data_IF_857071573737
#
_entry.id   IF_857071573737
#
_cell.length_a   1.000
_cell.length_b   1.000
_cell.length_c   1.000
_cell.angle_alpha   90.00
_cell.angle_beta   90.00
_cell.angle_gamma   90.00
#
_symmetry.space_group_name_H-M   'P 1'
#
loop_
_entity.id
_entity.type
_entity.pdbx_description
1 polymer ?
#
# COMPACT_ATOMS: atom_id res chain seq x y z
N UNK A 1 -41.35 -8.28 -4.83
CA UNK A 1 -41.53 -9.00 -3.47
C UNK A 1 -42.23 -8.60 -2.31
N UNK A 2 -41.95 -8.52 -1.07
CA UNK A 2 -42.47 -7.76 0.03
C UNK A 2 -41.22 -7.52 0.77
N UNK A 3 -41.53 -6.05 1.14
CA UNK A 3 -40.89 -5.67 2.47
C UNK A 3 -40.71 -6.77 3.76
N UNK A 4 -39.02 -6.89 4.22
CA UNK A 4 -38.70 -7.92 4.87
C UNK A 4 -39.07 -9.14 4.75
N UNK A 5 -38.36 -9.31 3.12
CA UNK A 5 -38.29 -10.63 2.57
C UNK A 5 -37.50 -11.06 2.64
N UNK A 6 -37.09 -12.35 3.49
CA UNK A 6 -35.49 -13.65 3.60
C UNK A 6 -35.85 -14.64 2.38
N UNK A 7 -36.01 -14.91 1.40
CA UNK A 7 -36.08 -16.18 0.58
C UNK A 7 -35.01 -16.37 -0.09
N UNK A 8 -34.75 -17.71 -0.24
CA UNK A 8 -33.56 -18.55 -1.12
C UNK A 8 -34.15 -19.73 -1.95
N UNK A 9 -33.33 -19.58 -3.03
CA UNK A 9 -33.11 -20.71 -3.88
C UNK A 9 -31.75 -21.57 -4.12
N UNK A 10 -31.76 -22.80 -3.99
CA UNK A 10 -30.31 -23.45 -3.72
C UNK A 10 -30.55 -24.72 -5.04
N UNK A 11 -29.23 -24.54 -5.89
CA UNK A 11 -28.95 -25.03 -6.63
C UNK A 11 -28.46 -26.66 -6.72
N UNK A 12 -28.43 -27.94 -7.50
CA UNK A 12 -27.97 -28.74 -7.47
C UNK A 12 -26.76 -29.21 -6.66
N UNK A 13 -26.47 -29.85 -5.98
CA UNK A 13 -24.89 -30.85 -5.62
C UNK A 13 -24.15 -30.76 -7.04
N UNK A 14 -23.06 -30.40 -6.77
CA UNK A 14 -22.27 -30.44 -8.14
C UNK A 14 -20.63 -30.64 -7.39
N UNK A 15 -19.93 -31.30 -8.54
CA UNK A 15 -18.44 -31.72 -8.25
C UNK A 15 -17.63 -30.63 -8.93
N UNK A 16 -16.51 -30.23 -8.80
CA UNK A 16 -15.18 -29.08 -9.39
C UNK A 16 -14.40 -30.24 -9.35
N UNK A 17 -14.18 -31.57 -8.76
CA UNK A 17 -12.92 -32.03 -8.49
C UNK A 17 -12.34 -32.46 -9.87
N UNK A 18 -10.65 -32.04 -10.35
CA UNK A 18 -10.23 -31.52 -11.30
C UNK A 18 -10.71 -30.90 -12.34
N UNK A 19 -11.60 -30.25 -12.06
CA UNK A 19 -12.04 -28.79 -12.67
C UNK A 19 -11.05 -27.74 -11.93
N UNK A 20 -10.85 -26.78 -13.08
CA UNK A 20 -9.88 -25.18 -12.04
C UNK A 20 -10.91 -23.75 -13.09
N UNK A 21 -10.60 -22.78 -12.12
CA UNK A 21 -11.46 -21.46 -13.07
C UNK A 21 -12.97 -21.50 -13.08
N UNK A 22 -13.51 -22.37 -12.27
CA UNK A 22 -15.01 -22.78 -11.90
C UNK A 22 -15.73 -21.46 -11.80
N UNK A 23 -16.99 -21.29 -12.50
CA UNK A 23 -17.29 -19.87 -12.17
C UNK A 23 -19.32 -20.32 -12.55
N UNK A 24 -19.82 -19.39 -11.42
CA UNK A 24 -21.35 -19.54 -12.13
C UNK A 24 -21.43 -18.84 -12.71
N UNK A 25 -22.40 -19.13 -13.95
CA UNK A 25 -22.94 -18.51 -15.02
C UNK A 25 -24.17 -18.24 -15.17
N UNK A 26 -24.65 -17.53 -16.37
CA UNK A 26 -26.52 -17.49 -16.52
C UNK A 26 -26.69 -15.73 -16.71
N UNK A 27 -28.39 -15.73 -16.90
CA UNK A 27 -28.20 -14.62 -16.89
C UNK A 27 -29.43 -13.80 -15.90
N UNK A 28 -29.45 -12.72 -15.70
CA UNK A 28 -30.12 -11.90 -14.42
C UNK A 28 -30.77 -10.24 -15.35
N UNK A 29 -32.01 -10.34 -14.89
CA UNK A 29 -32.53 -9.16 -14.92
C UNK A 29 -33.02 -8.74 -13.27
N UNK A 30 -32.57 -7.42 -13.04
CA UNK A 30 -32.95 -7.37 -11.73
C UNK A 30 -33.91 -5.99 -11.79
N UNK A 31 -34.68 -5.70 -10.75
CA UNK A 31 -35.21 -4.28 -10.26
C UNK A 31 -35.55 -4.29 -8.81
N UNK A 32 -34.32 -4.00 -7.89
CA UNK A 32 -34.50 -3.66 -6.58
C UNK A 32 -34.19 -2.78 -5.95
N UNK A 33 -34.13 -2.33 -4.87
CA UNK A 33 -33.63 -1.08 -4.14
C UNK A 33 -31.83 -1.19 -3.93
N UNK A 34 -31.26 -0.18 -4.67
CA UNK A 34 -29.84 -0.47 -4.76
C UNK A 34 -29.06 -0.12 -3.49
N UNK A 35 -28.30 -1.31 -3.23
CA UNK A 35 -27.49 -1.10 -1.76
C UNK A 35 -28.80 -1.58 -0.28
N UNK A 36 -29.91 -1.80 -0.47
CA UNK A 36 -30.96 -2.03 0.51
C UNK A 36 -31.48 -3.59 0.26
N UNK A 37 -32.04 -3.69 -1.10
CA UNK A 37 -32.62 -5.00 -1.51
C UNK A 37 -31.34 -5.90 -1.94
N UNK A 38 -31.39 -7.29 -1.42
CA UNK A 38 -29.83 -7.63 -2.07
C UNK A 38 -29.82 -9.41 -2.41
N UNK A 39 -29.66 -9.38 -3.55
CA UNK A 39 -28.93 -11.23 -4.07
C UNK A 39 -28.03 -11.52 -3.36
N UNK A 40 -27.91 -12.35 -2.29
CA UNK A 40 -26.81 -12.72 -2.27
C UNK A 40 -26.35 -13.93 -2.93
N UNK A 41 -24.93 -14.02 -3.41
CA UNK A 41 -24.40 -15.85 -3.59
C UNK A 41 -23.60 -16.39 -2.50
N UNK A 42 -24.67 -17.51 -2.25
CA UNK A 42 -23.73 -18.42 -1.11
C UNK A 42 -23.34 -19.65 -1.67
N UNK A 43 -21.96 -20.18 -1.25
CA UNK A 43 -21.96 -21.40 -1.91
C UNK A 43 -21.34 -22.19 -0.67
N UNK A 44 -21.66 -23.24 -0.78
CA UNK A 44 -21.37 -24.43 0.30
C UNK A 44 -20.32 -25.16 -0.43
N UNK A 45 -19.46 -26.21 0.30
CA UNK A 45 -18.52 -26.90 0.05
C UNK A 45 -18.73 -28.57 1.00
N UNK A 46 -19.32 -28.46 1.80
CA UNK A 46 -20.19 -29.75 2.38
C UNK A 46 -21.25 -30.22 1.98
N UNK A 47 -21.93 -30.01 1.31
CA UNK A 47 -23.32 -30.25 0.07
C UNK A 47 -24.50 -29.61 1.03
N UNK A 48 -23.94 -28.10 1.15
CA UNK A 48 -25.43 -27.35 1.95
C UNK A 48 -25.12 -27.22 3.49
N UNK A 49 -24.20 -28.28 4.18
CA UNK A 49 -24.16 -28.00 5.59
C UNK A 49 -23.99 -26.64 6.06
N UNK A 50 -22.94 -26.16 5.77
CA UNK A 50 -22.20 -24.65 5.91
C UNK A 50 -22.07 -24.44 4.24
N UNK A 51 -22.73 -22.79 5.12
CA UNK A 51 -22.58 -21.51 3.82
C UNK A 51 -21.40 -20.36 4.17
N UNK A 52 -20.93 -20.15 2.42
CA UNK A 52 -20.06 -19.03 2.64
C UNK A 52 -20.71 -17.78 1.40
N UNK A 53 -20.72 -16.34 1.97
CA UNK A 53 -20.94 -15.73 0.89
C UNK A 53 -20.54 -15.53 0.11
N UNK A 54 -20.19 -15.52 -0.99
CA UNK A 54 -19.28 -14.92 -2.30
C UNK A 54 -19.28 -13.78 -2.71
N UNK A 55 -20.58 -13.16 -3.05
CA UNK A 55 -21.06 -12.28 -3.17
C UNK A 55 -22.12 -11.37 -3.38
N UNK A 56 -22.80 -10.21 -3.77
CA UNK A 56 -24.23 -9.71 -3.40
C UNK A 56 -24.45 -8.61 -4.43
N UNK A 57 -25.71 -8.37 -4.99
CA UNK A 57 -25.97 -7.14 -6.15
C UNK A 57 -27.06 -7.14 -5.29
N UNK A 58 -27.56 -5.39 -6.36
CA UNK A 58 -28.53 -5.00 -5.87
C UNK A 58 -28.85 -3.88 -7.34
N UNK A 59 -29.89 -3.00 -7.15
CA UNK A 59 -29.97 -2.27 -7.75
C UNK A 59 -30.75 -2.79 -9.32
N UNK A 60 -31.05 -2.18 -10.67
CA UNK A 60 -31.51 -2.43 -11.57
C UNK A 60 -30.97 -2.48 -13.28
N UNK A 61 -31.18 -3.36 -13.99
CA UNK A 61 -30.56 -3.92 -14.95
C UNK A 61 -31.81 -2.92 -16.06
N UNK A 62 -32.71 -2.43 -15.70
CA UNK A 62 -33.45 -1.56 -16.86
C UNK A 62 -34.29 -2.27 -17.56
N UNK A 63 -34.56 -3.35 -17.28
CA UNK A 63 -35.85 -4.56 -17.72
C UNK A 63 -35.31 -5.45 -18.89
N UNK A 64 -33.49 -5.47 -18.75
CA UNK A 64 -32.60 -6.22 -19.41
C UNK A 64 -32.17 -7.20 -18.81
N UNK A 65 -31.99 -8.66 -19.41
CA UNK A 65 -31.09 -9.25 -19.33
C UNK A 65 -29.36 -9.17 -19.36
N UNK A 66 -28.69 -9.59 -18.82
CA UNK A 66 -27.43 -9.17 -18.41
C UNK A 66 -26.62 -10.46 -18.01
N UNK A 67 -25.43 -10.59 -18.14
CA UNK A 67 -24.70 -11.90 -17.68
C UNK A 67 -24.92 -11.52 -16.44
N UNK A 68 -24.53 -12.68 -15.15
CA UNK A 68 -24.62 -12.80 -13.88
C UNK A 68 -23.34 -12.46 -13.84
N UNK A 69 -22.92 -11.80 -13.23
CA UNK A 69 -21.70 -10.72 -12.64
C UNK A 69 -21.29 -11.75 -11.51
N UNK A 70 -21.86 -12.82 -11.00
CA UNK A 70 -21.20 -13.34 -9.93
C UNK A 70 -19.76 -13.97 -9.99
N UNK A 71 -19.05 -14.30 -9.09
CA UNK A 71 -17.58 -14.55 -9.03
C UNK A 71 -17.55 -16.07 -9.04
N UNK A 72 -16.35 -16.25 -9.13
CA UNK A 72 -15.45 -17.73 -8.74
C UNK A 72 -15.83 -18.55 -7.50
N UNK A 73 -16.08 -19.96 -7.86
CA UNK A 73 -17.02 -21.10 -7.89
C UNK A 73 -15.60 -22.21 -7.01
N UNK A 74 -15.88 -22.53 -5.99
CA UNK A 74 -14.47 -23.30 -4.88
C UNK A 74 -14.03 -24.52 -6.54
N UNK A 75 -13.14 -24.24 -7.03
CA UNK A 75 -12.03 -25.54 -7.92
C UNK A 75 -11.63 -26.91 -6.74
N UNK A 76 -11.47 -27.76 -7.54
CA UNK A 76 -11.09 -29.51 -6.74
C UNK A 76 -12.02 -29.78 -5.47
N UNK A 77 -13.27 -29.30 -5.20
CA UNK A 77 -14.27 -29.66 -4.29
C UNK A 77 -15.26 -30.72 -4.58
N UNK A 78 -15.40 -31.54 -3.78
CA UNK A 78 -16.49 -32.66 -4.57
C UNK A 78 -17.97 -32.61 -3.61
N UNK A 79 -18.56 -31.42 -3.37
CA UNK A 79 -19.77 -31.46 -2.41
C UNK A 79 -19.86 -30.15 -2.72
N UNK A 80 -20.15 -29.40 -3.48
CA UNK A 80 -20.47 -28.00 -3.91
C UNK A 80 -22.15 -27.40 -4.05
N UNK A 81 -22.38 -27.01 -3.49
CA UNK A 81 -23.30 -26.47 -3.89
C UNK A 81 -23.76 -24.76 -4.08
N UNK A 82 -24.40 -23.80 -4.60
CA UNK A 82 -25.12 -22.94 -4.41
C UNK A 82 -26.27 -22.36 -4.24
N UNK A 83 -26.33 -21.22 -3.54
CA UNK A 83 -27.49 -20.91 -3.23
C UNK A 83 -27.78 -19.28 -3.51
N UNK A 84 -28.63 -18.87 -4.09
CA UNK A 84 -29.07 -17.12 -4.41
C UNK A 84 -30.36 -17.27 -3.12
N UNK A 85 -29.44 -15.99 -2.19
CA UNK A 85 -30.50 -15.84 -0.98
C UNK A 85 -30.97 -14.27 -1.23
N UNK A 86 -32.27 -13.91 -1.04
CA UNK A 86 -32.65 -12.95 -1.31
C UNK A 86 -33.02 -12.17 0.11
N UNK A 87 -32.60 -11.09 0.42
CA UNK A 87 -33.10 -10.66 1.76
C UNK A 87 -33.18 -9.05 1.11
N UNK A 88 -34.68 -8.57 1.98
CA UNK A 88 -35.26 -6.62 1.41
C UNK A 88 -35.06 -6.81 2.82
N UNK A 89 -35.14 -5.28 2.88
CA UNK A 89 -35.47 -4.48 4.27
C UNK A 89 -37.38 -3.71 4.77
N UNK A 90 -37.02 -2.69 5.38
CA UNK A 90 -38.39 -2.55 5.61
C UNK A 90 -38.99 -1.95 4.67
N UNK A 91 -38.32 -1.17 3.55
CA UNK A 91 -38.79 0.00 2.61
C UNK A 91 -38.83 -1.08 0.97
N UNK A 92 -39.32 0.41 0.24
CA UNK A 92 -39.44 0.54 -1.27
C UNK A 92 -39.56 -1.11 -1.82
N UNK A 93 -40.35 -1.38 -2.48
CA UNK A 93 -41.14 -2.80 -2.96
C UNK A 93 -40.66 -2.70 -4.23
N UNK A 94 -40.23 -3.44 -5.28
CA UNK A 94 -40.02 -3.50 -7.00
C UNK A 94 -40.13 -4.96 -7.08
N UNK A 95 -39.79 -5.09 -8.14
CA UNK A 95 -40.43 -7.03 -8.83
C UNK A 95 -39.50 -7.98 -8.11
N UNK A 96 -37.99 -7.56 -8.04
CA UNK A 96 -37.04 -8.46 -7.94
C UNK A 96 -35.59 -9.02 -8.46
N UNK A 97 -35.60 -10.01 -8.62
CA UNK A 97 -34.42 -10.36 -9.91
C UNK A 97 -34.94 -12.10 -10.43
N UNK A 98 -35.23 -12.63 -11.75
CA UNK A 98 -35.13 -13.47 -12.43
C UNK A 98 -33.84 -13.64 -12.72
N UNK A 99 -33.59 -14.52 -12.63
CA UNK A 99 -32.79 -15.60 -12.87
C UNK A 99 -32.54 -16.39 -13.98
N UNK A 100 -31.65 -16.76 -14.82
CA UNK A 100 -31.94 -17.60 -16.33
C UNK A 100 -30.96 -18.35 -16.79
N UNK A 101 -30.94 -19.61 -17.49
CA UNK A 101 -29.95 -20.50 -17.73
C UNK A 101 -28.82 -20.61 -16.18
N UNK A 102 -29.19 -20.67 -15.18
CA UNK A 102 -27.84 -20.63 -14.32
C UNK A 102 -27.41 -22.18 -14.17
N UNK A 103 -25.58 -22.09 -14.65
CA UNK A 103 -25.13 -22.83 -14.45
C UNK A 103 -23.80 -22.70 -13.75
N UNK A 104 -22.75 -23.99 -13.91
CA UNK A 104 -21.59 -23.65 -13.93
C UNK A 104 -20.56 -24.25 -14.58
N UNK A 105 -19.69 -23.53 -14.93
CA UNK A 105 -18.53 -23.40 -15.99
C UNK A 105 -17.44 -23.83 -15.48
N UNK A 106 -16.65 -24.74 -15.93
CA UNK A 106 -15.25 -24.79 -14.96
C UNK A 106 -14.54 -25.24 -16.71
N UNK A 107 -12.86 -24.17 -16.37
CA UNK A 107 -12.08 -25.08 -17.30
C UNK A 107 -11.35 -26.38 -17.05
N UNK A 108 -11.77 -27.17 -18.16
CA UNK A 108 -11.11 -28.73 -17.67
C UNK A 108 -9.51 -28.90 -17.93
N UNK A 109 -8.66 -29.20 -16.81
CA UNK A 109 -7.23 -29.82 -17.09
C UNK A 109 -6.99 -29.57 -15.89
N UNK A 110 -6.17 -30.62 -15.17
CA UNK A 110 -4.86 -30.08 -13.57
C UNK A 110 -4.15 -29.30 -14.90
N UNK A 111 -2.86 -28.45 -14.89
CA UNK A 111 -2.29 -27.94 -14.92
C UNK A 111 -1.14 -29.01 -14.73
N UNK A 112 -0.86 -29.89 -15.62
CA UNK A 112 0.32 -31.19 -15.93
C UNK A 112 1.39 -29.85 -16.34
N UNK A 113 2.25 -29.80 -15.77
CA UNK A 113 3.86 -29.19 -15.74
C UNK A 113 4.63 -29.99 -17.02
N UNK A 114 3.72 -30.82 -17.79
CA UNK A 114 4.64 -31.62 -18.86
C UNK A 114 3.37 -31.19 -20.23
N UNK A 115 2.59 -30.54 -19.94
CA UNK A 115 1.55 -30.08 -21.32
C UNK A 115 1.08 -28.91 -21.39
N UNK A 116 0.51 -28.51 -20.45
CA UNK A 116 0.13 -26.76 -20.61
C UNK A 116 0.86 -25.67 -20.48
N UNK A 117 2.19 -26.00 -20.02
CA UNK A 117 3.61 -25.00 -20.70
C UNK A 117 4.25 -25.81 -21.55
N UNK A 118 4.76 -25.42 -22.50
CA UNK A 118 5.45 -25.68 -23.50
C UNK A 118 6.34 -24.32 -24.45
N UNK A 119 7.58 -24.78 -24.69
CA UNK A 119 8.39 -23.98 -25.19
C UNK A 119 8.42 -23.99 -26.54
N UNK A 120 7.74 -22.43 -27.29
CA UNK A 120 7.38 -22.38 -28.32
C UNK A 120 8.28 -21.48 -29.00
N UNK A 121 8.55 -21.44 -30.33
CA UNK A 121 9.54 -20.39 -30.70
C UNK A 121 8.88 -19.86 -31.99
N UNK A 122 8.97 -18.70 -31.95
CA UNK A 122 8.38 -18.14 -33.73
C UNK A 122 8.32 -16.70 -33.27
N UNK A 123 8.33 -15.45 -34.09
CA UNK A 123 7.97 -14.06 -33.65
C UNK A 123 6.83 -14.07 -33.06
N UNK A 124 6.03 -14.99 -33.26
CA UNK A 124 4.65 -15.02 -32.54
C UNK A 124 4.88 -14.80 -31.07
N UNK A 125 5.71 -15.42 -30.77
CA UNK A 125 6.66 -15.66 -29.12
C UNK A 125 7.20 -13.89 -28.88
N UNK A 126 8.10 -13.53 -29.78
CA UNK A 126 8.62 -12.46 -29.64
C UNK A 126 7.53 -11.41 -29.46
N UNK A 127 6.28 -11.37 -30.36
CA UNK A 127 5.43 -10.08 -30.12
C UNK A 127 4.91 -9.97 -28.77
N UNK A 128 4.62 -10.95 -28.11
CA UNK A 128 3.52 -10.76 -26.66
C UNK A 128 5.22 -10.05 -25.52
N UNK A 129 6.21 -9.75 -25.85
CA UNK A 129 7.39 -9.74 -25.03
C UNK A 129 6.71 -8.20 -25.15
N UNK A 130 7.39 -7.64 -26.66
CA UNK A 130 7.17 -6.68 -26.64
C UNK A 130 5.65 -5.93 -26.54
N UNK A 131 4.67 -6.36 -25.97
CA UNK A 131 3.13 -5.88 -25.74
C UNK A 131 2.92 -5.77 -24.18
N UNK A 132 3.40 -6.87 -23.60
CA UNK A 132 3.81 -7.43 -22.38
C UNK A 132 4.59 -5.78 -21.84
N UNK A 133 5.61 -5.69 -22.55
CA UNK A 133 6.55 -4.50 -21.68
C UNK A 133 5.78 -3.27 -22.34
N UNK A 134 4.87 -3.15 -23.10
CA UNK A 134 3.89 -1.53 -23.17
C UNK A 134 3.20 -1.61 -22.15
N UNK A 135 2.94 -2.86 -22.02
CA UNK A 135 1.56 -2.43 -20.46
C UNK A 135 2.21 -2.66 -19.30
N UNK A 136 3.89 -2.79 -19.29
CA UNK A 136 4.38 -2.38 -18.34
C UNK A 136 4.72 -0.65 -18.24
N UNK A 137 4.94 -0.16 -19.27
CA UNK A 137 5.05 0.80 -19.37
C UNK A 137 3.88 1.56 -19.65
N UNK A 138 2.88 1.40 -20.00
CA UNK A 138 1.73 2.57 -19.41
C UNK A 138 0.92 2.16 -18.23
N UNK A 139 1.43 0.44 -17.34
CA UNK A 139 1.54 0.82 -15.97
C UNK A 139 2.00 1.77 -15.16
N UNK A 140 3.97 1.95 -15.56
CA UNK A 140 4.22 3.26 -15.02
C UNK A 140 4.26 4.13 -15.42
N UNK A 141 3.28 5.24 -16.33
CA UNK A 141 2.92 5.86 -16.59
C UNK A 141 2.05 6.15 -17.74
N UNK A 142 0.15 6.15 -17.18
CA UNK A 142 -0.76 5.90 -17.46
C UNK A 142 -0.75 7.12 -18.88
N UNK A 143 -0.41 8.32 -19.11
CA UNK A 143 -0.28 9.62 -19.66
C UNK A 143 0.53 9.30 -20.84
N UNK A 144 0.79 8.82 -21.09
CA UNK A 144 1.63 8.76 -22.38
C UNK A 144 1.18 8.14 -23.61
N UNK A 145 1.28 9.03 -24.59
CA UNK A 145 0.82 8.83 -25.91
C UNK A 145 1.68 7.93 -26.21
N UNK A 146 1.15 7.35 -27.88
CA UNK A 146 1.97 6.01 -28.14
C UNK A 146 2.97 6.20 -29.40
N UNK A 147 3.57 7.59 -29.51
CA UNK A 147 4.54 7.96 -29.97
C UNK A 147 5.72 7.82 -29.06
N UNK A 148 5.38 8.16 -27.51
CA UNK A 148 5.95 8.29 -26.14
C UNK A 148 6.43 6.86 -26.24
N UNK A 149 5.28 5.72 -26.33
CA UNK A 149 5.66 4.39 -25.95
C UNK A 149 6.43 3.91 -27.14
N UNK A 150 6.17 4.15 -28.45
CA UNK A 150 7.33 3.68 -29.48
C UNK A 150 8.65 4.24 -28.98
N UNK A 151 8.79 5.07 -28.78
CA UNK A 151 10.12 5.62 -28.71
C UNK A 151 10.41 5.32 -27.29
N UNK A 152 10.18 4.89 -26.45
CA UNK A 152 10.48 4.11 -25.41
C UNK A 152 11.06 2.60 -25.61
N UNK A 153 10.00 2.01 -26.19
CA UNK A 153 10.14 0.88 -26.76
C UNK A 153 11.11 0.41 -27.80
N UNK A 154 11.71 1.30 -28.93
CA UNK A 154 12.44 1.41 -29.75
C UNK A 154 14.01 1.83 -29.11
N UNK A 155 14.24 2.93 -28.69
CA UNK A 155 15.73 3.79 -28.06
C UNK A 155 16.36 3.09 -27.03
N UNK A 156 15.41 2.39 -26.13
CA UNK A 156 15.97 1.76 -24.77
C UNK A 156 16.74 0.82 -25.06
N UNK A 157 16.26 -0.27 -25.95
CA UNK A 157 16.60 -1.44 -26.67
C UNK A 157 18.15 -1.83 -26.24
N UNK A 158 18.70 -3.23 -26.39
CA UNK A 158 19.90 -2.79 -25.94
C UNK A 158 20.74 -3.60 -27.43
N UNK A 159 21.99 -2.67 -28.29
CA UNK A 159 22.41 -2.83 -29.00
C UNK A 159 23.12 -4.88 -29.30
N UNK A 160 22.39 -5.15 -30.24
CA UNK A 160 23.15 -6.45 -30.05
C UNK A 160 23.44 -6.65 -32.16
N UNK A 161 25.07 -7.10 -32.10
CA UNK A 161 25.74 -7.03 -33.52
C UNK A 161 24.88 -7.84 -34.31
N UNK A 162 24.14 -9.25 -34.41
CA UNK A 162 23.78 -9.94 -35.19
C UNK A 162 22.53 -9.02 -35.69
N UNK A 163 22.33 -7.92 -35.00
CA UNK A 163 20.37 -7.53 -34.97
C UNK A 163 20.80 -5.90 -36.44
N UNK A 164 22.66 -6.00 -36.01
CA UNK A 164 23.01 -4.53 -36.77
C UNK A 164 22.50 -4.85 -38.49
N UNK A 165 21.40 -4.13 -38.97
CA UNK A 165 21.38 -3.78 -40.20
C UNK A 165 20.19 -4.36 -40.88
N UNK A 166 19.63 -5.67 -39.50
CA UNK A 166 18.63 -6.81 -39.57
C UNK A 166 17.55 -6.02 -39.47
N UNK A 167 17.06 -5.17 -38.51
CA UNK A 167 15.57 -4.60 -37.72
C UNK A 167 16.56 -3.18 -37.74
N UNK A 168 15.47 -2.12 -37.65
CA UNK A 168 15.42 -1.15 -38.05
C UNK A 168 16.25 -0.30 -36.68
N UNK A 169 16.01 -0.82 -35.41
CA UNK A 169 16.94 -0.33 -34.49
C UNK A 169 18.29 -0.99 -34.05
N UNK A 170 18.79 -1.95 -34.71
CA UNK A 170 19.70 -2.80 -34.31
C UNK A 170 19.28 -3.55 -32.77
N UNK A 171 18.66 -3.23 -32.34
CA UNK A 171 18.29 -3.13 -31.09
C UNK A 171 16.91 -4.84 -30.60
N UNK A 172 17.82 -5.20 -29.59
CA UNK A 172 16.45 -6.35 -28.93
C UNK A 172 16.12 -5.44 -27.34
N UNK A 173 14.97 -5.56 -27.31
CA UNK A 173 14.02 -5.25 -26.54
C UNK A 173 14.40 -5.53 -24.98
N UNK A 174 14.70 -4.22 -24.41
CA UNK A 174 14.82 -4.01 -22.90
C UNK A 174 13.95 -3.75 -21.64
N UNK A 175 12.87 -4.28 -21.26
CA UNK A 175 11.99 -3.75 -20.47
C UNK A 175 12.22 -2.70 -19.31
N UNK A 176 13.84 -3.18 -18.65
CA UNK A 176 14.00 -2.21 -17.53
C UNK A 176 13.96 -0.79 -17.94
N UNK A 177 15.19 -0.64 -19.49
CA UNK A 177 15.99 0.44 -19.86
C UNK A 177 14.35 1.25 -20.22
N UNK A 178 13.14 0.82 -20.80
CA UNK A 178 11.83 1.39 -21.58
C UNK A 178 11.20 1.61 -20.23
N UNK A 179 11.22 1.25 -19.26
CA UNK A 179 9.99 1.79 -18.14
C UNK A 179 11.02 2.93 -17.62
N UNK A 180 11.99 2.38 -17.27
CA UNK A 180 12.82 3.51 -16.38
C UNK A 180 13.14 4.81 -17.39
N UNK A 181 12.78 5.24 -19.13
CA UNK A 181 12.81 6.09 -19.55
C UNK A 181 11.70 7.04 -19.67
N UNK A 182 10.25 6.38 -18.83
CA UNK A 182 9.13 7.31 -19.19
C UNK A 182 8.68 6.96 -18.01
N UNK A 183 9.21 6.41 -16.96
CA UNK A 183 8.22 6.28 -15.37
C UNK A 183 7.84 7.71 -14.72
N UNK A 184 6.38 7.65 -14.42
CA UNK A 184 6.26 8.84 -13.59
C UNK A 184 6.80 9.25 -12.82
N UNK A 185 6.81 10.99 -12.64
CA UNK A 185 6.90 11.11 -11.30
C UNK A 185 6.22 12.32 -10.65
N UNK A 186 6.25 11.91 -9.46
CA UNK A 186 5.78 13.06 -8.43
C UNK A 186 6.59 14.00 -7.24
N UNK A 187 6.31 14.98 -6.85
CA UNK A 187 6.82 16.27 -5.97
C UNK A 187 6.77 16.29 -5.10
N UNK A 188 7.67 16.18 -4.22
CA UNK A 188 6.88 16.39 -2.31
C UNK A 188 7.42 17.55 -2.17
N UNK A 189 6.68 18.33 -2.18
CA UNK A 189 7.64 19.93 -1.13
C UNK A 189 7.57 19.83 0.30
N UNK A 190 8.55 19.88 1.02
CA UNK A 190 8.84 20.39 2.10
C UNK A 190 8.50 21.55 2.86
N UNK A 191 7.88 22.40 3.70
CA UNK A 191 7.97 23.20 4.43
C UNK A 191 7.95 22.96 6.06
N UNK A 192 9.21 24.03 6.34
CA UNK A 192 9.48 24.22 7.74
C UNK A 192 8.95 25.15 8.45
N UNK A 193 8.38 25.03 9.03
CA UNK A 193 7.74 25.79 10.12
C UNK A 193 7.65 25.60 12.15
N UNK A 194 7.59 26.71 12.55
CA UNK A 194 7.73 27.08 14.32
C UNK A 194 8.44 28.01 14.58
N UNK A 195 8.97 27.90 15.94
CA UNK A 195 9.81 28.87 16.21
C UNK A 195 11.23 28.14 16.62
N UNK A 196 11.47 27.29 16.49
CA UNK A 196 13.05 26.18 16.75
C UNK A 196 13.50 26.38 15.10
N UNK A 197 14.71 25.33 14.55
CA UNK A 197 15.36 25.23 13.25
C UNK A 197 15.74 23.78 13.68
N UNK A 198 16.09 23.41 12.23
CA UNK A 198 16.19 21.81 11.90
C UNK A 198 16.42 21.64 10.57
N UNK A 199 16.37 20.59 10.32
CA UNK A 199 16.85 19.54 9.04
C UNK A 199 15.61 18.53 8.46
N UNK A 200 15.30 18.17 7.26
CA UNK A 200 14.24 17.63 7.16
C UNK A 200 15.60 16.37 5.42
N UNK A 201 14.93 15.35 5.68
CA UNK A 201 15.98 14.49 5.00
C UNK A 201 15.27 13.43 4.29
N UNK A 202 15.48 13.01 2.70
CA UNK A 202 14.72 11.90 2.25
C UNK A 202 15.10 10.52 2.35
N UNK A 203 14.79 9.49 2.16
CA UNK A 203 15.04 8.64 1.93
C UNK A 203 14.69 7.69 0.64
N UNK A 204 14.57 7.18 -0.84
CA UNK A 204 15.70 7.62 -1.33
C UNK A 204 16.50 9.27 -1.36
N UNK A 205 17.73 10.00 -1.55
CA UNK A 205 17.89 11.19 -1.42
C UNK A 205 17.11 12.04 -2.12
N UNK A 206 16.99 13.29 -1.93
CA UNK A 206 16.64 13.97 -3.17
C UNK A 206 16.12 15.53 -2.46
N UNK A 207 15.92 15.11 -1.09
CA UNK A 207 15.46 16.33 -0.18
C UNK A 207 16.62 16.55 1.08
N UNK A 208 17.24 18.17 1.40
CA UNK A 208 17.94 18.17 2.07
C UNK A 208 17.30 19.87 2.42
N UNK A 209 16.30 20.07 3.17
CA UNK A 209 16.02 21.23 3.62
C UNK A 209 17.40 22.17 4.66
N UNK A 210 18.00 21.88 4.08
CA UNK A 210 19.20 23.35 4.42
C UNK A 210 19.73 23.64 3.33
N UNK A 211 19.21 23.10 1.81
CA UNK A 211 19.57 23.85 0.67
C UNK A 211 18.36 23.86 -0.15
N UNK A 212 17.66 22.52 -0.65
CA UNK A 212 16.51 22.91 -1.16
C UNK A 212 15.67 21.71 -0.20
N UNK A 213 14.28 22.12 -0.69
CA UNK A 213 13.25 21.48 0.31
C UNK A 213 12.20 21.00 -0.72
N UNK A 214 12.38 20.57 -2.13
CA UNK A 214 11.33 19.93 -2.80
C UNK A 214 12.20 19.34 -3.84
N UNK A 215 11.73 17.78 -4.05
CA UNK A 215 12.02 17.21 -5.30
C UNK A 215 11.17 16.09 -5.50
N UNK A 216 11.43 15.27 -7.02
CA UNK A 216 10.86 14.39 -7.65
C UNK A 216 11.00 13.35 -7.80
N UNK A 217 10.38 12.72 -7.35
CA UNK A 217 10.46 11.09 -7.17
C UNK A 217 9.88 10.69 -7.67
N UNK A 218 10.12 8.87 -8.75
CA UNK A 218 9.68 8.38 -9.10
C UNK A 218 8.49 7.73 -8.98
N UNK A 219 6.94 7.25 -9.61
CA UNK A 219 6.15 7.15 -9.20
C UNK A 219 6.32 5.58 -8.31
N UNK A 220 5.67 5.29 -7.51
CA UNK A 220 5.81 3.89 -6.50
C UNK A 220 7.22 4.13 -5.60
N UNK A 221 7.72 4.92 -5.63
CA UNK A 221 8.38 5.01 -4.66
C UNK A 221 8.36 5.18 -3.41
N UNK A 222 8.67 4.50 -2.24
CA UNK A 222 8.37 5.27 -0.97
C UNK A 222 9.94 6.21 -0.41
N UNK A 223 9.23 7.24 -0.06
CA UNK A 223 9.71 8.17 0.13
C UNK A 223 9.72 8.32 1.71
N UNK A 224 10.63 8.04 2.16
CA UNK A 224 10.75 8.26 4.13
C UNK A 224 11.62 9.76 4.32
N UNK A 225 10.86 10.79 4.84
CA UNK A 225 11.03 11.72 5.14
C UNK A 225 11.70 11.57 7.17
N UNK A 226 13.00 11.97 7.53
CA UNK A 226 13.88 12.49 8.98
C UNK A 226 13.65 13.80 9.09
N UNK A 227 12.91 14.20 9.86
CA UNK A 227 13.61 15.75 10.71
C UNK A 227 14.19 15.64 11.87
N UNK A 228 15.62 16.34 11.64
CA UNK A 228 16.38 16.45 13.18
C UNK A 228 16.46 17.84 13.01
N UNK A 229 15.84 18.02 14.20
CA UNK A 229 16.06 19.14 14.83
C UNK A 229 17.54 19.63 15.40
N UNK A 230 17.59 20.84 15.33
CA UNK A 230 18.81 21.46 15.39
C UNK A 230 19.43 21.45 17.07
N UNK A 231 20.40 21.78 17.42
CA UNK A 231 20.39 21.89 18.83
C UNK A 231 19.62 23.41 19.44
N UNK A 232 19.23 22.76 20.54
CA UNK A 232 17.76 23.72 21.00
C UNK A 232 16.72 24.02 20.71
N UNK A 233 16.29 22.98 19.53
CA UNK A 233 15.12 23.08 18.81
C UNK A 233 14.27 21.84 19.03
N UNK A 234 12.85 21.62 19.17
CA UNK A 234 12.76 20.06 19.27
C UNK A 234 11.96 19.84 17.97
N UNK A 235 11.50 18.73 17.83
CA UNK A 235 10.45 18.17 16.55
C UNK A 235 9.04 17.67 17.08
N UNK A 236 8.61 19.12 16.92
CA UNK A 236 6.71 19.05 17.00
C UNK A 236 5.75 18.34 16.13
N UNK A 237 6.25 17.87 15.12
CA UNK A 237 5.73 16.77 14.15
C UNK A 237 5.55 17.03 12.99
N UNK A 238 5.19 16.13 12.59
CA UNK A 238 4.65 16.40 10.38
C UNK A 238 3.12 16.85 10.88
N UNK A 239 2.63 17.87 9.83
CA UNK A 239 1.58 17.98 9.08
C UNK A 239 1.24 18.25 7.89
N UNK A 240 0.15 17.90 6.93
CA UNK A 240 0.20 18.16 5.79
C UNK A 240 -1.06 17.07 5.19
N UNK A 241 -0.62 16.52 4.18
CA UNK A 241 -1.50 15.52 3.47
C UNK A 241 -1.35 14.35 3.22
N UNK A 242 -0.38 14.20 3.81
CA UNK A 242 0.77 12.85 3.26
C UNK A 242 0.81 12.27 5.05
N UNK A 243 1.66 13.20 5.99
CA UNK A 243 1.83 13.13 7.31
C UNK A 243 1.43 13.79 8.26
N UNK A 244 1.02 13.32 9.57
CA UNK A 244 0.79 14.00 10.49
C UNK A 244 0.71 13.52 11.77
N UNK A 245 1.53 14.00 13.11
CA UNK A 245 1.76 13.88 14.46
C UNK A 245 3.38 13.51 14.02
N UNK A 246 3.66 13.16 15.52
CA UNK A 246 5.51 12.90 15.14
C UNK A 246 6.22 11.83 14.97
N UNK A 247 5.30 11.05 14.29
CA UNK A 247 6.25 9.94 13.63
C UNK A 247 6.92 9.69 12.34
N UNK A 248 7.25 8.70 12.06
CA UNK A 248 8.14 8.64 10.40
C UNK A 248 6.99 8.62 9.74
N UNK A 249 7.37 9.47 8.48
CA UNK A 249 6.58 10.62 7.59
C UNK A 249 7.08 9.69 6.10
N UNK A 250 6.12 8.94 5.48
CA UNK A 250 6.53 8.47 4.95
C UNK A 250 5.42 8.50 3.21
N UNK A 251 5.96 8.96 1.93
CA UNK A 251 5.43 9.26 0.75
C UNK A 251 5.42 8.63 -0.29
N UNK A 252 4.43 8.38 -0.88
CA UNK A 252 4.74 7.44 -1.93
C UNK A 252 3.56 8.28 -3.32
N UNK A 253 3.41 9.27 -3.10
CA UNK A 253 2.45 10.19 -4.13
C UNK A 253 2.56 11.30 -4.17
N UNK A 254 2.10 12.29 -5.05
CA UNK A 254 2.39 14.04 -4.85
C UNK A 254 1.53 14.78 -3.59
N UNK A 255 2.38 15.28 -2.42
CA UNK A 255 2.11 15.49 -1.00
C UNK A 255 2.72 17.23 -0.69
N UNK A 256 1.94 17.83 -0.13
CA UNK A 256 2.43 18.75 1.02
C UNK A 256 2.61 18.24 2.17
N UNK A 257 3.95 18.25 2.44
CA UNK A 257 4.42 18.19 4.12
C UNK A 257 4.89 19.55 4.67
N UNK A 258 4.49 19.58 6.09
CA UNK A 258 5.59 20.53 6.95
C UNK A 258 5.90 19.87 7.91
N UNK A 259 7.23 20.50 8.24
CA UNK A 259 7.92 19.47 9.52
C UNK A 259 8.44 20.68 10.46
N UNK A 260 7.49 20.71 11.81
CA UNK A 260 7.64 21.77 12.69
C UNK A 260 8.49 21.44 13.82
N UNK A 261 9.01 22.44 13.97
CA UNK A 261 10.45 22.37 15.09
C UNK A 261 10.04 23.71 16.00
N UNK A 262 10.02 23.87 16.92
CA UNK A 262 9.84 24.80 18.15
C UNK A 262 10.86 24.49 19.16
N UNK A 263 11.40 25.85 19.60
CA UNK A 263 12.23 26.18 20.79
C UNK A 263 11.99 25.05 22.65
N UNK A 264 12.15 24.53 22.74
CA UNK A 264 11.33 23.86 24.10
C UNK A 264 11.17 25.25 25.44
N UNK A 265 10.02 25.35 25.57
CA UNK A 265 9.68 26.33 26.27
C UNK A 265 9.91 26.02 27.46
N UNK A 266 10.86 26.99 28.74
CA UNK A 266 11.05 27.15 29.63
C UNK A 266 9.82 26.54 30.77
N UNK A 267 10.53 25.96 31.30
CA UNK A 267 9.28 25.03 32.50
C UNK A 267 8.89 26.48 33.28
N UNK A 268 7.09 26.61 33.17
CA UNK A 268 6.61 27.71 33.28
C UNK A 268 6.88 27.94 34.92
N UNK A 269 7.94 29.01 35.36
CA UNK A 269 7.66 29.64 36.60
C UNK A 269 6.52 29.76 37.72
N UNK A 270 5.84 28.49 38.03
CA UNK A 270 4.86 28.99 38.72
C UNK A 270 5.30 30.53 39.42
N UNK A 271 4.57 31.64 38.76
CA UNK A 271 4.51 32.86 40.09
C UNK A 271 3.76 33.26 40.94
N UNK A 272 4.07 32.59 42.11
CA UNK A 272 3.10 32.54 43.53
C UNK A 272 3.70 32.73 44.27
N UNK A 273 3.88 34.20 44.86
CA UNK A 273 4.64 34.96 45.99
C UNK A 273 3.95 34.44 47.39
N UNK A 274 5.33 34.60 48.09
CA UNK A 274 4.97 34.27 49.77
C UNK A 274 4.92 33.06 50.08
N UNK A 275 6.65 32.96 50.89
CA UNK A 275 6.39 31.87 51.82
C UNK A 275 8.47 31.75 52.07
N UNK A 276 8.54 32.00 52.84
CA UNK A 276 9.78 31.87 53.44
C UNK A 276 9.94 30.59 54.25
N UNK A 277 11.05 29.40 53.74
CA UNK A 277 11.18 28.35 54.40
C UNK A 277 12.18 27.94 54.95
N UNK A 278 12.99 27.59 55.85
CA UNK A 278 14.40 27.47 56.49
C UNK A 278 14.88 25.73 56.04
N UNK A 279 15.97 25.79 55.29
CA UNK A 279 16.28 24.53 55.07
C UNK A 279 16.78 24.18 56.05
N UNK A 280 15.93 22.64 56.70
CA UNK A 280 16.76 22.28 57.81
C UNK A 280 17.79 20.86 57.58
N UNK A 281 18.49 21.47 58.18
CA UNK A 281 20.49 20.68 57.30
C UNK A 281 19.70 19.20 58.13
N UNK A 282 20.07 18.34 57.10
CA UNK A 282 20.34 17.06 56.87
C UNK A 282 21.64 16.06 56.70
N UNK A 283 22.32 15.99 56.98
CA UNK A 283 23.66 15.29 56.63
C UNK A 283 23.21 13.91 55.88
N UNK A 284 24.32 13.48 55.32
CA UNK A 284 24.65 11.70 55.13
C UNK A 284 24.18 11.37 53.64
N UNK A 285 25.29 11.10 52.81
CA UNK A 285 26.02 9.74 52.19
C UNK A 285 25.62 9.58 51.32
N UNK A 286 25.77 8.41 50.77
CA UNK A 286 27.09 8.61 49.89
C UNK A 286 27.23 7.66 48.43
N UNK A 287 27.50 8.14 47.44
CA UNK A 287 28.84 7.54 46.94
C UNK A 287 28.86 8.55 45.38
N UNK A 288 30.32 9.06 45.23
CA UNK A 288 31.42 8.78 44.13
C UNK A 288 32.70 8.91 44.61
N UNK A 289 33.30 7.95 44.60
CA UNK A 289 35.05 8.13 44.99
C UNK A 289 35.04 8.13 43.18
N UNK A 290 36.29 9.26 42.93
CA UNK A 290 37.27 9.45 41.62
C UNK A 290 37.67 10.65 41.72
N UNK A 291 39.23 10.67 41.48
CA UNK A 291 39.45 12.14 41.29
C UNK A 291 39.23 13.51 42.45
N UNK A 292 40.05 13.41 43.55
CA UNK A 292 40.95 14.44 44.37
C UNK A 292 41.61 14.67 45.21
N UNK A 293 42.18 14.00 45.32
CA UNK A 293 43.11 13.19 46.30
C UNK A 293 44.48 13.20 46.00
N UNK A 294 45.26 13.81 45.36
CA UNK A 294 46.16 13.13 44.64
C UNK A 294 47.26 14.33 45.25
N UNK A 295 46.55 15.92 45.66
CA UNK A 295 47.23 17.25 45.67
C UNK A 295 47.95 17.13 47.36
N UNK A 296 47.30 16.77 48.32
CA UNK A 296 48.10 16.69 49.86
C UNK A 296 48.68 15.79 50.35
N UNK A 297 49.46 14.80 50.06
CA UNK A 297 50.58 13.62 50.49
C UNK A 297 51.76 14.45 50.46
N UNK A 298 51.83 15.46 49.09
CA UNK A 298 53.40 15.69 49.74
C UNK A 298 54.05 16.94 50.69
N UNK A 299 53.14 17.33 51.09
CA UNK A 299 53.51 18.71 52.22
C UNK A 299 53.62 18.42 53.80
N UNK A 300 52.89 16.95 54.07
CA UNK A 300 53.26 16.57 55.51
C UNK A 300 54.86 15.85 55.56
N UNK A 301 54.50 15.57 54.57
CA UNK A 301 55.97 14.06 54.89
C UNK A 301 57.30 15.05 54.93
N UNK A 302 57.61 16.29 53.94
CA UNK A 302 58.58 16.88 54.21
C UNK A 302 58.97 17.91 55.75
N UNK A 303 58.01 18.27 56.50
CA UNK A 303 57.70 18.63 57.87
C UNK A 303 58.50 18.01 59.10
N UNK A 304 58.20 16.58 58.97
CA UNK A 304 58.65 15.73 59.87
C UNK A 304 59.63 14.87 60.27
N UNK A 305 60.92 15.82 59.35
CA UNK A 305 61.97 14.99 58.98
C UNK A 305 62.78 16.27 59.44
N UNK A 306 63.01 17.55 60.45
CA UNK A 306 63.76 18.21 60.65
C UNK A 306 63.65 18.79 62.29
N UNK A 307 63.57 17.62 63.31
CA UNK A 307 63.71 17.46 64.03
C UNK A 307 64.27 16.08 64.91
N UNK A 308 65.32 15.80 64.89
CA UNK A 308 66.50 14.78 65.36
C UNK A 308 67.68 15.53 64.47
#
# INVERSE_FOLDING_TARGET
YLNNTNSFATGPMFSTVGQRGCRLVGSLQLATESGFDLFYLNISRDGGTTWATVGSISGSTGGTFVNLPFSDIPDRSANNRFQINFVSDSSIVADGGYFDNVGVESTSGAPSGTADYQFLQGTSMATPHVTGVVGLVLAANPNLNVAQIRDAILNTGVLVPALNGVVSTGRRLNAFNAISSVMATFTVPVTKNGTGTGTVKSNPAGIDCGSSCNASFNQGTAVTLTATPDAGSIFSGWSGSACTGAGTCAVNSAATVTATFDIPSAPASSGGGGGCSIAQAGRSDALMPTLLLVALGALIWRVSRRSN
#
